data_IF_006551723463
#
_entry.id   IF_006551723463
#
_cell.length_a   1.000
_cell.length_b   1.000
_cell.length_c   1.000
_cell.angle_alpha   90.00
_cell.angle_beta   90.00
_cell.angle_gamma   90.00
#
_symmetry.space_group_name_H-M   'P 1'
#
loop_
_entity.id
_entity.type
_entity.pdbx_description
1 polymer ?
#
# COMPACT_ATOMS: atom_id res chain seq x y z
N UNK A 1 16.68 -24.14 -2.65
CA UNK A 1 16.75 -22.97 -2.34
C UNK A 1 15.94 -23.14 -1.22
N UNK A 2 14.81 -23.94 -0.66
CA UNK A 2 13.71 -23.53 0.84
C UNK A 2 14.97 -23.94 1.88
N UNK A 3 15.14 -25.52 1.45
CA UNK A 3 16.48 -26.07 2.52
C UNK A 3 17.63 -24.89 2.55
N UNK A 4 18.08 -23.96 1.95
CA UNK A 4 19.06 -23.32 2.28
C UNK A 4 18.59 -21.56 2.83
N UNK A 5 17.63 -21.87 2.49
CA UNK A 5 16.70 -20.66 3.60
C UNK A 5 16.47 -20.67 4.93
N UNK A 6 15.72 -21.90 4.69
CA UNK A 6 15.96 -22.83 6.27
C UNK A 6 17.24 -22.52 7.20
N UNK A 7 18.73 -23.12 6.28
CA UNK A 7 19.55 -22.91 7.44
C UNK A 7 19.59 -21.34 7.73
N UNK A 8 19.15 -20.65 6.83
CA UNK A 8 19.87 -19.22 6.62
C UNK A 8 19.38 -18.66 8.31
N UNK A 9 17.99 -18.82 8.04
CA UNK A 9 16.84 -18.47 9.34
C UNK A 9 17.31 -19.07 10.40
N UNK A 10 17.56 -20.41 10.79
CA UNK A 10 17.95 -21.07 11.50
C UNK A 10 19.45 -20.64 12.67
N UNK A 11 20.52 -19.72 11.68
CA UNK A 11 20.74 -18.38 12.57
C UNK A 11 20.90 -17.27 12.96
N UNK A 12 19.61 -16.81 11.63
CA UNK A 12 19.51 -15.22 12.08
C UNK A 12 18.47 -14.68 13.67
N UNK A 13 19.15 -13.83 13.88
CA UNK A 13 19.12 -13.38 14.95
C UNK A 13 18.67 -12.09 15.15
N UNK A 14 18.85 -11.52 13.84
CA UNK A 14 18.27 -10.41 13.91
C UNK A 14 17.80 -10.39 12.15
N UNK A 15 16.29 -9.05 11.91
CA UNK A 15 16.33 -8.81 10.50
C UNK A 15 16.61 -7.17 10.71
N UNK A 16 17.09 -6.55 9.58
CA UNK A 16 16.98 -5.14 9.14
C UNK A 16 16.30 -4.90 7.97
N UNK A 17 15.37 -3.76 8.04
CA UNK A 17 15.08 -3.70 6.66
C UNK A 17 15.95 -1.93 6.69
N UNK A 18 16.38 -2.51 5.62
CA UNK A 18 17.45 -1.13 5.00
C UNK A 18 16.71 -0.69 3.89
N UNK A 19 16.79 0.72 3.12
CA UNK A 19 16.48 1.33 2.16
C UNK A 19 16.91 0.89 0.52
N UNK A 20 16.22 1.36 -0.09
CA UNK A 20 16.34 1.36 -1.62
C UNK A 20 16.84 -0.39 -1.58
N UNK A 21 16.32 -1.23 -3.23
CA UNK A 21 16.31 -2.33 -3.63
C UNK A 21 17.95 -2.69 -3.98
N UNK A 22 17.46 -3.32 -5.26
CA UNK A 22 18.52 -4.00 -6.20
C UNK A 22 19.38 -2.85 -6.51
N UNK A 23 18.83 -1.56 -6.98
CA UNK A 23 20.05 -0.40 -7.40
C UNK A 23 20.53 0.44 -6.38
N UNK A 24 20.31 0.12 -4.97
CA UNK A 24 20.59 0.66 -4.07
C UNK A 24 21.85 0.54 -3.01
N UNK A 25 22.99 0.07 -4.54
CA UNK A 25 24.34 0.06 -3.88
C UNK A 25 25.11 -1.12 -2.99
N UNK A 26 26.33 -1.73 -2.59
CA UNK A 26 26.62 -2.17 -1.46
C UNK A 26 25.47 -2.25 0.05
N UNK A 27 25.20 -3.53 0.72
CA UNK A 27 24.25 -3.33 1.70
C UNK A 27 25.09 -2.25 2.98
N UNK A 28 26.35 -2.43 2.87
CA UNK A 28 27.18 -1.48 3.68
C UNK A 28 27.03 -0.23 3.73
N UNK A 29 26.24 0.79 4.36
CA UNK A 29 26.39 2.00 4.66
C UNK A 29 25.00 2.55 3.85
N UNK A 30 23.38 1.78 3.64
CA UNK A 30 22.81 2.00 3.20
C UNK A 30 21.92 2.01 4.56
N UNK A 31 20.64 3.19 4.36
CA UNK A 31 20.04 3.63 5.48
C UNK A 31 19.46 2.68 6.56
N UNK A 32 19.46 1.70 7.82
CA UNK A 32 18.61 0.85 8.59
C UNK A 32 17.39 1.47 9.25
N UNK A 33 16.06 1.76 8.14
CA UNK A 33 14.55 2.14 7.90
C UNK A 33 13.66 1.25 9.64
N UNK A 34 14.59 0.26 9.62
CA UNK A 34 14.09 -0.72 10.98
C UNK A 34 14.43 -2.11 11.11
N UNK A 35 14.77 -1.83 12.54
CA UNK A 35 15.20 -3.05 13.10
C UNK A 35 14.29 -4.25 13.99
N UNK A 36 14.65 -5.64 13.46
CA UNK A 36 13.57 -6.53 14.25
C UNK A 36 14.79 -7.44 15.22
N UNK A 37 15.25 -7.07 16.45
CA UNK A 37 15.76 -8.01 17.12
C UNK A 37 15.59 -9.07 18.01
N UNK A 38 13.91 -9.13 18.23
CA UNK A 38 13.32 -10.18 18.88
C UNK A 38 13.13 -11.21 17.96
N UNK A 39 12.88 -12.59 19.04
CA UNK A 39 12.22 -13.40 17.85
C UNK A 39 10.77 -13.52 18.09
N UNK A 40 10.13 -12.92 18.07
CA UNK A 40 8.40 -12.72 17.41
C UNK A 40 8.92 -12.14 16.02
N UNK A 41 9.58 -10.92 15.88
CA UNK A 41 9.84 -9.96 14.95
C UNK A 41 10.29 -10.95 13.39
N UNK A 42 11.37 -11.55 14.15
CA UNK A 42 12.06 -12.30 13.81
C UNK A 42 11.65 -13.16 12.45
N UNK A 43 10.65 -14.38 13.66
CA UNK A 43 9.89 -15.25 12.74
C UNK A 43 8.90 -15.03 12.14
N UNK A 44 7.79 -13.81 12.52
CA UNK A 44 7.00 -13.12 11.66
C UNK A 44 7.35 -12.76 10.14
N UNK A 45 8.91 -11.85 10.30
CA UNK A 45 9.92 -11.48 8.56
C UNK A 45 9.77 -12.76 8.37
N UNK A 46 9.98 -14.11 9.03
CA UNK A 46 10.15 -15.26 7.91
C UNK A 46 9.01 -15.56 7.34
N UNK A 47 8.15 -16.04 8.11
CA UNK A 47 6.85 -16.23 7.81
C UNK A 47 6.65 -15.67 6.58
N UNK A 48 6.15 -14.33 6.30
CA UNK A 48 5.57 -13.38 6.03
C UNK A 48 6.36 -12.79 4.15
N UNK A 49 7.92 -13.79 4.55
CA UNK A 49 9.12 -13.34 3.17
C UNK A 49 9.38 -14.22 2.41
N UNK A 50 8.98 -15.98 3.42
CA UNK A 50 9.34 -17.24 2.88
C UNK A 50 8.26 -18.10 2.08
N UNK A 51 6.96 -17.60 3.02
CA UNK A 51 5.64 -18.58 2.69
C UNK A 51 5.08 -17.99 1.75
N UNK A 52 4.93 -18.70 0.46
CA UNK A 52 4.66 -18.01 -0.75
C UNK A 52 4.54 -19.45 -2.50
N UNK A 53 4.65 -18.01 -3.00
CA UNK A 53 4.84 -19.37 -4.71
C UNK A 53 5.88 -18.67 -5.37
N UNK A 54 7.46 -19.46 -5.39
CA UNK A 54 8.08 -19.15 -6.67
C UNK A 54 7.29 -18.67 -8.44
N UNK A 55 7.62 -17.89 -8.84
CA UNK A 55 7.14 -16.97 -10.14
C UNK A 55 7.95 -18.11 -11.56
N UNK A 56 8.75 -18.36 -11.54
CA UNK A 56 9.67 -18.80 -12.28
C UNK A 56 9.81 -17.53 -13.09
N UNK A 57 10.03 -16.40 -13.11
CA UNK A 57 10.74 -15.01 -13.60
C UNK A 57 10.88 -14.20 -12.38
N UNK A 58 11.60 -13.09 -12.54
CA UNK A 58 12.26 -11.97 -12.00
C UNK A 58 11.50 -10.54 -12.12
N UNK A 59 11.47 -9.88 -10.86
CA UNK A 59 10.92 -8.34 -11.66
C UNK A 59 12.37 -7.64 -11.82
N UNK A 60 12.02 -6.81 -12.66
CA UNK A 60 12.91 -6.26 -13.46
C UNK A 60 12.95 -4.65 -13.00
N UNK A 61 12.14 -4.54 -11.90
CA UNK A 61 12.02 -3.02 -11.29
C UNK A 61 12.77 -3.54 -10.41
N UNK A 62 13.67 -1.97 -9.73
CA UNK A 62 14.80 -1.65 -8.96
C UNK A 62 14.21 -2.26 -7.29
N UNK A 63 13.19 -2.33 -7.22
CA UNK A 63 12.57 -2.80 -5.66
C UNK A 63 12.68 -1.25 -4.62
N UNK A 64 12.16 -2.00 -3.65
CA UNK A 64 11.26 -1.16 -2.74
C UNK A 64 12.40 -1.64 -1.48
N UNK A 65 12.36 -1.33 -0.45
CA UNK A 65 13.31 -1.71 0.84
C UNK A 65 14.07 -3.03 0.69
N UNK A 66 15.16 -3.36 0.98
CA UNK A 66 16.03 -4.58 1.19
C UNK A 66 15.21 -5.43 2.63
N UNK A 67 14.95 -6.43 2.59
CA UNK A 67 15.74 -7.27 4.04
C UNK A 67 16.89 -8.00 4.16
N UNK A 68 17.98 -7.71 5.21
CA UNK A 68 18.93 -8.41 6.00
C UNK A 68 18.88 -9.14 6.87
N UNK A 69 19.24 -10.30 6.62
CA UNK A 69 19.06 -11.05 7.83
C UNK A 69 20.96 -11.04 8.21
N UNK A 70 20.52 -11.10 9.78
CA UNK A 70 22.38 -11.10 10.16
C UNK A 70 21.86 -12.32 11.35
N UNK A 71 23.66 -12.53 11.73
CA UNK A 71 23.91 -13.24 13.24
C UNK A 71 23.90 -12.83 13.93
N UNK A 72 24.62 -13.84 15.07
CA UNK A 72 24.82 -13.19 16.33
C UNK A 72 25.62 -12.10 16.73
N UNK A 73 26.88 -12.05 15.34
CA UNK A 73 28.30 -11.05 15.52
C UNK A 73 27.60 -9.91 14.65
N UNK A 74 26.64 -10.21 13.91
CA UNK A 74 26.16 -8.87 13.84
C UNK A 74 26.45 -8.88 11.91
N UNK A 75 26.97 -10.13 11.33
CA UNK A 75 27.63 -10.35 9.59
C UNK A 75 25.88 -10.84 9.30
N UNK A 76 26.22 -10.74 7.78
CA UNK A 76 24.66 -10.73 7.06
C UNK A 76 25.01 -12.36 6.34
N UNK A 77 24.01 -12.70 6.52
CA UNK A 77 24.28 -14.31 5.87
C UNK A 77 23.56 -14.15 4.91
N UNK A 78 22.15 -12.99 4.80
CA UNK A 78 21.33 -13.09 3.13
C UNK A 78 20.76 -11.96 3.06
N UNK A 79 19.89 -11.22 1.85
CA UNK A 79 19.13 -10.49 1.84
C UNK A 79 18.20 -10.45 0.96
N UNK A 80 16.58 -10.20 0.79
CA UNK A 80 15.99 -9.86 -0.30
C UNK A 80 15.66 -8.50 -0.52
N UNK A 81 15.48 -8.44 -1.85
CA UNK A 81 14.37 -7.40 -2.13
C UNK A 81 12.99 -7.20 -2.23
N UNK A 82 12.81 -6.10 -1.49
CA UNK A 82 10.96 -6.17 -1.67
C UNK A 82 10.62 -5.24 -3.04
N UNK A 83 9.69 -5.91 -4.01
CA UNK A 83 8.73 -5.90 -5.20
C UNK A 83 7.58 -5.67 -5.06
N UNK A 84 7.39 -4.40 -5.18
CA UNK A 84 5.62 -4.05 -5.32
C UNK A 84 4.64 -4.95 -4.62
N UNK A 85 3.75 -5.42 -4.44
CA UNK A 85 2.69 -5.55 -3.42
C UNK A 85 3.22 -6.84 -2.41
N UNK A 86 4.35 -7.72 -3.30
CA UNK A 86 3.91 -9.09 -2.83
C UNK A 86 4.82 -10.29 -3.31
N UNK A 87 5.86 -9.04 -3.97
CA UNK A 87 7.45 -10.42 -4.69
C UNK A 87 8.58 -9.94 -3.65
N UNK A 88 9.10 -11.01 -3.52
CA UNK A 88 10.31 -11.13 -2.53
C UNK A 88 11.23 -11.57 -3.65
N UNK A 89 12.64 -10.86 -3.41
CA UNK A 89 14.00 -11.45 -4.18
C UNK A 89 14.80 -12.22 -3.80
N UNK A 90 14.80 -13.22 -3.13
CA UNK A 90 15.93 -13.48 -2.22
C UNK A 90 17.65 -13.54 -3.18
N UNK A 91 18.46 -12.82 -2.62
CA UNK A 91 20.02 -13.44 -3.41
C UNK A 91 20.09 -13.58 -5.01
N UNK A 92 19.39 -12.47 -4.88
CA UNK A 92 19.51 -12.45 -6.36
C UNK A 92 20.86 -13.02 -7.54
N UNK A 93 21.75 -12.87 -6.48
CA UNK A 93 23.26 -13.47 -7.60
C UNK A 93 23.19 -14.93 -7.54
N UNK A 94 22.31 -15.67 -6.88
CA UNK A 94 22.38 -16.76 -6.55
C UNK A 94 20.86 -17.66 -7.30
N UNK A 95 19.51 -16.65 -6.84
CA UNK A 95 18.42 -17.07 -7.69
C UNK A 95 17.96 -16.40 -8.36
N UNK A 96 17.04 -17.00 -9.38
CA UNK A 96 16.48 -16.07 -10.59
C UNK A 96 15.01 -16.50 -10.62
N UNK A 97 14.63 -16.34 -9.46
CA UNK A 97 12.91 -16.23 -9.36
C UNK A 97 12.66 -15.78 -8.04
N UNK A 98 11.53 -14.81 -8.43
CA UNK A 98 10.63 -14.30 -7.22
C UNK A 98 9.81 -14.92 -6.53
N UNK A 99 10.17 -14.82 -5.17
CA UNK A 99 8.73 -15.75 -4.41
C UNK A 99 7.52 -14.69 -4.31
N UNK A 100 6.18 -15.21 -4.60
CA UNK A 100 5.06 -14.40 -4.73
C UNK A 100 4.46 -14.69 -3.35
N UNK A 101 4.48 -13.63 -2.37
CA UNK A 101 3.94 -14.03 -0.78
C UNK A 101 3.00 -14.94 -0.60
N UNK A 102 2.60 -15.51 0.17
CA UNK A 102 1.11 -15.94 0.18
C UNK A 102 0.02 -14.55 0.99
N UNK A 103 1.02 -13.65 2.04
CA UNK A 103 -0.11 -12.83 2.50
C UNK A 103 0.61 -11.23 2.25
N UNK A 104 0.78 -10.60 0.91
CA UNK A 104 1.11 -9.70 0.98
C UNK A 104 0.81 -8.42 1.63
N UNK A 105 -0.62 -8.50 2.37
CA UNK A 105 -1.05 -7.87 2.74
C UNK A 105 -0.96 -7.07 4.28
N UNK A 106 -0.42 -8.93 4.94
CA UNK A 106 0.33 -8.80 6.29
C UNK A 106 1.70 -8.06 6.26
N UNK A 107 2.52 -8.43 5.02
CA UNK A 107 4.22 -8.46 4.89
C UNK A 107 4.26 -6.68 4.97
N UNK A 108 3.16 -5.76 4.70
CA UNK A 108 3.53 -4.44 4.36
C UNK A 108 2.70 -4.06 5.45
N UNK A 109 1.39 -4.36 5.96
CA UNK A 109 1.09 -3.76 7.31
C UNK A 109 1.87 -4.18 8.64
N UNK A 110 2.40 -5.52 8.82
CA UNK A 110 4.25 -5.50 9.68
C UNK A 110 5.04 -5.13 9.30
N UNK A 111 5.87 -4.40 8.43
CA UNK A 111 6.79 -3.40 8.08
C UNK A 111 6.20 -2.17 8.32
N UNK A 112 5.15 -1.36 7.87
CA UNK A 112 4.36 -0.39 8.46
C UNK A 112 4.58 -0.04 10.14
N UNK A 113 4.01 -1.16 10.47
CA UNK A 113 3.89 -1.40 12.29
C UNK A 113 4.99 -0.89 12.78
N UNK A 114 6.46 -1.39 12.02
CA UNK A 114 7.67 -1.27 12.49
C UNK A 114 8.51 0.36 12.18
N UNK A 115 8.03 0.74 11.37
CA UNK A 115 7.96 2.12 10.86
C UNK A 115 8.34 2.17 9.51
N UNK A 116 8.52 0.98 8.91
CA UNK A 116 9.20 1.44 7.65
C UNK A 116 8.21 1.99 6.59
N UNK A 117 8.66 3.05 5.83
CA UNK A 117 8.23 4.10 5.21
C UNK A 117 7.12 3.62 4.15
N UNK A 118 6.18 4.47 3.39
CA UNK A 118 5.46 4.03 2.62
C UNK A 118 5.05 2.49 2.16
N UNK A 119 4.87 2.33 3.08
CA UNK A 119 4.42 0.43 2.59
C UNK A 119 3.09 0.29 2.35
N UNK A 120 2.34 0.96 3.00
CA UNK A 120 0.55 1.21 2.98
C UNK A 120 0.58 1.96 0.63
N UNK A 121 1.74 2.37 -0.02
CA UNK A 121 1.73 2.86 -0.99
C UNK A 121 1.24 1.36 -1.90
N UNK A 122 2.37 0.56 -1.60
CA UNK A 122 2.57 -0.73 -1.72
C UNK A 122 0.89 -1.18 -2.67
N UNK A 123 -0.08 -1.01 -2.23
CA UNK A 123 -1.61 -1.41 -2.04
C UNK A 123 -2.21 -0.49 -3.19
N UNK A 124 -1.49 0.84 -3.88
CA UNK A 124 -2.09 1.67 -4.66
C UNK A 124 -2.52 0.77 -6.07
N UNK A 125 -1.62 0.28 -6.93
CA UNK A 125 -2.23 -0.65 -7.70
C UNK A 125 -2.79 -1.95 -7.74
N UNK A 126 -3.08 -2.95 -6.32
CA UNK A 126 -4.26 -3.76 -6.51
C UNK A 126 -5.50 -3.08 -5.83
N UNK A 127 -5.42 -1.96 -5.24
CA UNK A 127 -6.89 -1.52 -4.56
C UNK A 127 -7.38 -0.64 -6.12
N UNK A 128 -6.65 0.20 -6.88
CA UNK A 128 -7.35 0.76 -8.44
C UNK A 128 -7.59 -0.53 -9.27
N UNK A 129 -6.98 -1.35 -9.87
CA UNK A 129 -7.83 -2.64 -10.18
C UNK A 129 -8.70 -2.76 -9.42
N UNK A 130 -8.76 -3.11 -7.98
CA UNK A 130 -10.43 -4.00 -7.31
C UNK A 130 -11.57 -2.77 -7.58
N UNK A 131 -11.47 -1.34 -7.24
CA UNK A 131 -11.68 -0.46 -7.24
C UNK A 131 -12.19 0.09 -8.88
N UNK A 132 -11.89 -0.40 -9.32
CA UNK A 132 -11.77 0.19 -11.02
C UNK A 132 -11.56 1.86 -10.97
N UNK A 133 -10.09 1.94 -10.56
CA UNK A 133 -10.22 3.50 -10.64
C UNK A 133 -9.07 3.87 -11.62
N UNK A 134 -8.70 3.21 -12.61
CA UNK A 134 -8.01 3.27 -13.71
C UNK A 134 -8.64 4.93 -14.47
N UNK A 135 -7.61 5.79 -14.40
CA UNK A 135 -7.65 6.42 -15.65
C UNK A 135 -8.17 6.21 -16.87
N UNK A 136 -9.81 6.87 -17.19
CA UNK A 136 -10.68 6.77 -18.15
C UNK A 136 -10.75 8.03 -19.36
N UNK A 137 -11.80 8.23 -19.80
CA UNK A 137 -12.06 9.66 -20.76
C UNK A 137 -13.65 9.68 -19.88
N UNK A 138 -13.58 11.26 -19.47
CA UNK A 138 -12.64 12.20 -19.69
C UNK A 138 -11.58 12.26 -18.29
N UNK A 139 -10.31 12.31 -18.51
CA UNK A 139 -9.33 12.39 -17.45
C UNK A 139 -9.63 13.02 -16.30
N UNK A 140 -9.97 14.42 -16.18
CA UNK A 140 -10.70 14.83 -14.85
C UNK A 140 -12.35 14.96 -15.35
N UNK A 141 -12.86 15.42 -14.37
CA UNK A 141 -14.12 15.93 -14.05
C UNK A 141 -14.47 16.81 -15.24
N UNK A 142 -15.45 16.93 -16.09
CA UNK A 142 -15.50 18.28 -16.43
C UNK A 142 -16.38 19.58 -15.68
N UNK A 143 -16.38 20.41 -16.04
CA UNK A 143 -17.59 21.59 -15.53
C UNK A 143 -18.72 21.87 -15.77
N UNK A 144 -19.95 22.21 -14.82
CA UNK A 144 -21.32 22.10 -15.39
C UNK A 144 -22.24 21.01 -15.05
N UNK A 145 -23.23 20.70 -15.65
CA UNK A 145 -24.12 20.03 -15.55
C UNK A 145 -23.16 18.00 -15.70
N UNK A 146 -22.34 18.09 -16.50
CA UNK A 146 -21.71 17.09 -16.65
C UNK A 146 -20.55 16.67 -15.39
N UNK A 147 -20.22 17.21 -15.23
CA UNK A 147 -19.49 17.89 -13.58
C UNK A 147 -20.66 16.99 -12.62
N UNK A 148 -21.51 17.62 -12.30
CA UNK A 148 -22.52 17.08 -11.72
C UNK A 148 -22.75 15.60 -11.14
N UNK A 149 -23.07 14.72 -12.33
CA UNK A 149 -22.97 13.49 -12.18
C UNK A 149 -21.42 12.55 -10.92
N UNK A 150 -20.33 13.61 -11.98
CA UNK A 150 -19.49 12.75 -11.06
C UNK A 150 -18.95 12.65 -9.75
N UNK A 151 -19.55 14.16 -9.09
CA UNK A 151 -19.37 15.00 -7.89
C UNK A 151 -20.74 13.79 -7.07
N UNK A 152 -21.36 13.36 -7.54
CA UNK A 152 -22.57 12.71 -6.97
C UNK A 152 -21.73 10.99 -6.86
N UNK A 153 -21.22 10.34 -7.99
CA UNK A 153 -20.76 9.35 -8.12
C UNK A 153 -19.45 8.92 -7.05
N UNK A 154 -19.37 10.46 -6.73
CA UNK A 154 -17.50 10.40 -6.11
C UNK A 154 -18.09 10.66 -4.27
N UNK A 155 -19.52 10.40 -3.98
CA UNK A 155 -20.16 10.64 -2.87
C UNK A 155 -19.78 12.06 -2.20
N UNK A 156 -19.78 13.12 -3.05
CA UNK A 156 -19.25 14.38 -2.64
C UNK A 156 -20.71 15.19 -2.04
N UNK A 157 -21.11 15.96 -1.01
CA UNK A 157 -21.65 16.18 -0.56
C UNK A 157 -22.80 17.47 -1.69
N UNK A 158 -24.18 17.53 -1.75
CA UNK A 158 -24.56 18.13 -2.27
C UNK A 158 -24.27 19.82 -1.87
N UNK A 159 -24.14 19.71 -0.79
CA UNK A 159 -23.89 21.26 -0.13
C UNK A 159 -23.08 22.12 -0.88
N UNK A 160 -21.80 21.52 -1.70
CA UNK A 160 -20.16 21.73 -2.33
C UNK A 160 -20.71 22.06 -3.97
N UNK A 161 -21.88 20.74 -4.07
CA UNK A 161 -22.19 20.66 -5.56
C UNK A 161 -22.12 22.19 -6.25
N UNK A 162 -22.59 23.39 -5.92
CA UNK A 162 -22.81 24.17 -6.74
C UNK A 162 -21.42 25.16 -6.87
N UNK A 163 -20.18 24.96 -5.83
CA UNK A 163 -19.23 25.28 -6.10
C UNK A 163 -18.45 24.73 -6.96
N UNK A 164 -18.68 23.84 -7.05
CA UNK A 164 -17.26 22.77 -7.29
C UNK A 164 -17.70 22.38 -8.85
N UNK A 165 -19.25 22.51 -9.30
CA UNK A 165 -19.58 22.42 -11.16
C UNK A 165 -18.50 23.63 -11.47
N UNK A 166 -18.19 24.58 -10.57
CA UNK A 166 -17.94 25.98 -11.53
C UNK A 166 -16.84 25.67 -12.13
N UNK A 167 -15.88 24.84 -11.55
CA UNK A 167 -14.59 24.52 -11.68
C UNK A 167 -14.45 23.11 -12.42
N UNK A 168 -13.31 23.02 -13.59
CA UNK A 168 -13.34 21.16 -13.98
C UNK A 168 -12.33 20.95 -12.68
N UNK A 169 -12.68 18.73 -12.55
CA UNK A 169 -11.31 18.72 -11.54
C UNK A 169 -10.20 19.13 -11.69
N UNK A 170 -9.73 19.29 -13.08
CA UNK A 170 -8.20 19.98 -12.64
C UNK A 170 -7.98 21.68 -12.14
N UNK A 171 -9.07 22.36 -12.00
CA UNK A 171 -8.91 23.67 -11.81
C UNK A 171 -9.41 23.53 -10.21
N UNK A 172 -9.76 22.41 -9.75
CA UNK A 172 -10.17 22.49 -8.08
C UNK A 172 -8.69 22.45 -7.61
N UNK A 173 -7.77 21.94 -7.87
CA UNK A 173 -6.60 22.08 -7.29
C UNK A 173 -5.73 23.62 -7.25
N UNK A 174 -6.22 24.01 -8.09
CA UNK A 174 -5.76 25.99 -8.00
C UNK A 174 -6.52 26.50 -7.88
N UNK A 175 -8.03 26.08 -6.97
CA UNK A 175 -8.96 26.89 -6.26
C UNK A 175 -8.15 27.92 -5.55
N UNK A 176 -8.42 29.70 -5.41
CA UNK A 176 -7.76 30.41 -4.27
C UNK A 176 -8.53 30.01 -3.29
N UNK A 177 -7.22 30.82 -1.45
CA UNK A 177 -7.68 30.32 -0.56
C UNK A 177 -9.17 30.83 -0.37
N UNK A 178 -10.14 31.59 -0.88
CA UNK A 178 -11.01 32.01 -0.48
C UNK A 178 -12.37 31.44 -0.61
N UNK A 179 -11.74 30.66 -2.12
CA UNK A 179 -13.30 29.87 -2.41
C UNK A 179 -12.83 28.32 -1.52
N UNK A 180 -11.37 27.55 -0.95
CA UNK A 180 -11.25 26.87 0.05
C UNK A 180 -11.85 26.89 1.10
N UNK A 181 -11.94 28.17 1.82
CA UNK A 181 -12.35 28.46 2.86
C UNK A 181 -13.84 28.44 3.04
N UNK A 182 -14.39 28.64 2.16
CA UNK A 182 -15.78 28.58 1.81
C UNK A 182 -16.17 27.02 1.24
N UNK A 183 -15.61 26.80 1.12
CA UNK A 183 -15.98 24.99 0.79
C UNK A 183 -15.58 24.15 2.16
N UNK A 184 -15.17 24.56 2.58
CA UNK A 184 -14.31 24.10 4.29
C UNK A 184 -15.45 24.19 5.34
N UNK A 185 -16.09 25.63 4.92
CA UNK A 185 -17.14 26.21 5.80
C UNK A 185 -18.30 25.40 5.53
N UNK A 186 -18.58 25.77 4.53
CA UNK A 186 -19.90 24.39 3.98
C UNK A 186 -20.53 23.16 4.46
N UNK A 187 -18.88 22.49 3.78
CA UNK A 187 -18.32 21.35 5.20
C UNK A 187 -18.70 20.89 5.97
N UNK A 188 -18.29 21.94 6.83
CA UNK A 188 -18.19 22.34 8.89
C UNK A 188 -19.91 22.19 8.69
N UNK A 189 -20.65 23.12 8.72
CA UNK A 189 -21.90 23.53 8.67
C UNK A 189 -23.08 22.52 7.70
N UNK A 190 -22.87 21.49 6.97
CA UNK A 190 -22.93 20.42 6.56
C UNK A 190 -23.07 19.16 7.40
N UNK A 191 -21.93 18.82 8.04
CA UNK A 191 -21.06 18.04 8.69
C UNK A 191 -20.41 18.21 9.77
N UNK A 192 -21.02 18.62 11.27
CA UNK A 192 -20.15 19.21 12.50
C UNK A 192 -19.39 18.39 12.84
N UNK A 193 -19.36 16.70 12.87
CA UNK A 193 -18.40 16.37 13.70
C UNK A 193 -17.07 16.47 12.35
N UNK A 194 -16.23 16.14 13.07
CA UNK A 194 -14.72 15.87 12.51
C UNK A 194 -14.13 14.82 11.75
N UNK A 195 -14.76 13.78 12.64
CA UNK A 195 -14.56 12.60 12.33
C UNK A 195 -15.45 11.65 11.11
N UNK A 196 -16.57 11.87 11.04
CA UNK A 196 -17.79 11.90 9.52
C UNK A 196 -16.99 12.94 8.27
N UNK A 197 -16.60 14.01 8.66
CA UNK A 197 -15.99 14.88 7.69
C UNK A 197 -14.73 14.52 6.93
N UNK A 198 -13.70 13.70 8.20
CA UNK A 198 -12.70 12.88 7.16
C UNK A 198 -12.96 11.44 6.53
N UNK A 199 -14.18 11.12 7.09
CA UNK A 199 -14.96 9.43 6.14
C UNK A 199 -15.10 10.20 5.19
N UNK A 200 -16.25 11.00 4.77
CA UNK A 200 -16.23 11.75 3.61
C UNK A 200 -15.00 12.38 2.34
N UNK A 201 -13.95 12.91 2.92
CA UNK A 201 -12.70 13.42 2.42
C UNK A 201 -11.88 12.33 2.16
N UNK A 202 -12.25 10.87 2.94
CA UNK A 202 -11.15 10.12 2.27
C UNK A 202 -12.13 9.45 0.81
N UNK A 203 -13.18 8.98 1.41
CA UNK A 203 -14.18 8.27 0.28
C UNK A 203 -13.95 9.00 -0.75
N UNK A 204 -14.03 10.38 -1.14
CA UNK A 204 -14.39 11.60 -2.31
C UNK A 204 -12.81 10.91 -2.43
N UNK A 205 -11.64 10.95 -2.04
CA UNK A 205 -10.26 11.08 -2.41
C UNK A 205 -9.70 9.80 -2.81
N UNK A 206 -10.42 8.45 -2.24
CA UNK A 206 -10.75 7.11 -2.63
C UNK A 206 -11.47 6.97 -4.17
N UNK A 207 -12.22 7.73 -4.30
CA UNK A 207 -13.06 7.50 -5.57
C UNK A 207 -12.38 8.27 -7.12
N UNK A 208 -11.06 9.03 -6.12
CA UNK A 208 -10.43 10.16 -7.54
C UNK A 208 -9.63 9.26 -8.41
N UNK A 209 -9.80 9.03 -10.20
CA UNK A 209 -9.34 8.14 -10.94
C UNK A 209 -7.53 8.57 -10.54
N UNK A 210 -6.91 7.34 -10.71
CA UNK A 210 -5.29 7.43 -10.55
C UNK A 210 -4.79 7.14 -11.83
N UNK A 211 -3.35 7.63 -12.05
CA UNK A 211 -2.72 8.34 -11.12
C UNK A 211 -3.74 10.09 -11.43
N UNK A 212 -4.63 10.20 -12.21
CA UNK A 212 -4.57 11.84 -12.77
C UNK A 212 -5.21 12.73 -11.72
N UNK A 213 -6.20 12.54 -11.79
CA UNK A 213 -7.13 13.01 -10.85
C UNK A 213 -7.35 13.11 -9.00
N UNK A 214 -6.47 12.02 -9.01
CA UNK A 214 -6.04 11.03 -7.87
C UNK A 214 -4.70 12.37 -7.05
N UNK A 215 -4.01 12.79 -8.17
CA UNK A 215 -2.45 13.39 -7.49
C UNK A 215 -2.67 14.86 -8.17
N UNK A 216 -3.03 15.41 -8.86
CA UNK A 216 -3.81 16.65 -9.17
C UNK A 216 -5.09 16.85 -8.86
N UNK A 217 -5.18 18.38 -9.37
CA UNK A 217 -6.83 19.10 -9.59
C UNK A 217 -7.61 18.42 -8.14
N UNK A 218 -8.82 17.72 -8.50
CA UNK A 218 -9.72 17.48 -7.18
C UNK A 218 -9.21 16.79 -6.07
N UNK A 219 -7.84 16.10 -6.35
CA UNK A 219 -7.34 15.33 -5.11
C UNK A 219 -6.47 16.58 -4.16
N UNK A 220 -5.69 17.35 -5.06
CA UNK A 220 -4.72 18.31 -4.17
C UNK A 220 -5.97 19.17 -3.37
N UNK A 221 -7.15 19.36 -3.76
CA UNK A 221 -8.24 20.34 -2.92
C UNK A 221 -8.63 19.39 -1.50
N UNK A 222 -8.93 18.02 -1.85
CA UNK A 222 -9.63 17.42 -1.31
C UNK A 222 -8.61 16.71 0.03
N UNK A 223 -7.17 16.77 -0.24
CA UNK A 223 -5.59 16.81 0.60
C UNK A 223 -5.47 18.18 1.65
N UNK A 224 -6.10 19.30 0.92
CA UNK A 224 -5.68 20.46 1.63
C UNK A 224 -6.91 20.39 2.77
N UNK A 225 -8.35 20.08 1.99
CA UNK A 225 -9.35 19.73 3.55
C UNK A 225 -9.10 18.93 4.76
N UNK A 226 -8.87 17.85 4.31
CA UNK A 226 -8.11 17.14 5.55
C UNK A 226 -6.99 16.92 6.33
N UNK A 227 -5.74 18.30 5.43
CA UNK A 227 -4.77 19.01 6.57
C UNK A 227 -5.26 19.29 7.63
N UNK A 228 -6.15 20.33 7.28
CA UNK A 228 -7.20 20.88 8.22
C UNK A 228 -8.06 20.22 9.59
N UNK A 229 -7.69 18.86 9.58
CA UNK A 229 -8.35 17.75 10.33
C UNK A 229 -7.32 17.01 11.16
N UNK A 230 -7.29 16.77 12.59
CA UNK A 230 -6.43 16.22 13.25
C UNK A 230 -5.99 15.25 13.03
N UNK A 231 -5.30 14.19 12.87
CA UNK A 231 -4.79 13.14 12.92
C UNK A 231 -5.85 12.14 13.41
N UNK A 232 -5.95 12.47 14.77
CA UNK A 232 -6.96 10.88 15.65
C UNK A 232 -8.51 11.37 14.43
N UNK A 233 -8.79 12.22 14.30
CA UNK A 233 -10.42 12.22 13.70
C UNK A 233 -10.12 11.12 12.42
N UNK A 234 -8.83 11.39 11.39
CA UNK A 234 -8.60 10.70 10.17
C UNK A 234 -8.41 9.48 10.35
N UNK A 235 -7.70 9.35 11.44
CA UNK A 235 -7.51 7.05 11.64
C UNK A 235 -9.10 6.53 12.13
N UNK A 236 -9.77 7.42 13.07
CA UNK A 236 -11.09 7.58 13.78
C UNK A 236 -11.71 6.77 12.31
N UNK A 237 -11.91 7.67 11.18
CA UNK A 237 -12.91 7.90 10.05
C UNK A 237 -12.04 6.52 9.79
N UNK A 238 -11.14 6.41 8.92
CA UNK A 238 -10.33 5.20 8.43
C UNK A 238 -10.63 3.80 9.04
N UNK A 239 -10.46 3.90 10.02
CA UNK A 239 -11.36 2.59 11.09
C UNK A 239 -12.37 2.40 11.34
N UNK A 240 -12.92 2.89 11.50
CA UNK A 240 -14.78 2.94 11.69
C UNK A 240 -15.31 2.60 9.88
N UNK A 241 -15.18 3.11 8.66
CA UNK A 241 -15.84 3.17 7.82
C UNK A 241 -15.79 1.88 7.03
N UNK A 242 -14.45 1.28 7.05
CA UNK A 242 -13.97 0.22 6.89
C UNK A 242 -14.58 -0.15 4.99
N UNK A 243 -14.04 0.64 4.11
CA UNK A 243 -14.55 0.58 2.70
C UNK A 243 -13.09 0.64 2.03
N UNK A 244 -13.12 0.09 0.67
CA UNK A 244 -12.09 0.00 -0.33
C UNK A 244 -12.14 1.43 -0.38
N UNK A 245 -13.16 2.46 -0.74
CA UNK A 245 -12.56 3.72 -0.93
C UNK A 245 -12.04 4.28 0.11
N UNK A 246 -12.33 4.46 1.19
CA UNK A 246 -11.76 4.99 2.70
C UNK A 246 -10.08 4.84 2.68
N UNK A 247 -9.84 3.19 2.15
CA UNK A 247 -8.33 3.12 2.41
C UNK A 247 -7.82 3.08 1.16
N UNK A 248 -8.36 3.13 -0.03
CA UNK A 248 -7.05 4.28 -1.17
C UNK A 248 -7.52 5.83 -1.22
N UNK A 249 -8.42 6.23 -0.16
CA UNK A 249 -8.46 7.82 0.03
C UNK A 249 -6.98 8.28 0.66
N UNK A 250 -6.71 6.57 2.27
CA UNK A 250 -5.67 6.60 3.37
C UNK A 250 -4.31 6.49 2.14
N UNK A 251 -4.55 5.87 1.09
CA UNK A 251 -3.35 5.70 0.43
C UNK A 251 -3.01 6.49 -0.27
N UNK A 252 -4.08 7.63 -1.33
CA UNK A 252 -3.43 8.48 -1.97
C UNK A 252 -3.24 9.78 -0.63
N UNK A 253 -3.32 9.85 0.55
CA UNK A 253 -3.03 10.45 1.44
C UNK A 253 -1.83 10.49 1.85
N UNK A 254 -1.23 9.64 2.49
CA UNK A 254 0.11 9.31 3.03
C UNK A 254 1.14 9.28 1.90
N UNK A 255 0.59 9.25 0.04
CA UNK A 255 1.49 9.40 -0.86
C UNK A 255 2.44 10.80 -0.43
N UNK A 256 1.64 11.79 -0.33
CA UNK A 256 1.80 13.57 0.18
C UNK A 256 2.31 13.63 1.71
N UNK A 257 1.98 12.61 2.48
CA UNK A 257 2.15 13.18 4.20
C UNK A 257 3.53 12.37 5.15
N UNK A 258 3.74 11.35 4.21
CA UNK A 258 4.99 10.69 4.70
C UNK A 258 4.77 9.84 6.24
N UNK A 259 4.14 9.78 6.87
CA UNK A 259 3.19 9.02 7.98
C UNK A 259 2.56 8.01 8.11
N UNK A 260 3.17 6.80 8.17
CA UNK A 260 2.11 5.72 7.59
C UNK A 260 1.63 4.81 8.97
N UNK A 261 2.47 5.06 10.13
CA UNK A 261 1.75 4.46 11.50
C UNK A 261 0.31 4.23 11.51
N UNK A 262 0.37 5.30 12.55
CA UNK A 262 -1.00 5.35 12.76
C UNK A 262 -1.93 4.69 11.67
N UNK A 263 -1.82 5.46 10.61
CA UNK A 263 -3.28 4.96 9.62
C UNK A 263 -3.03 3.98 9.16
N UNK A 264 -1.84 2.92 9.19
CA UNK A 264 -1.40 1.67 8.44
C UNK A 264 -1.99 0.97 9.75
N UNK A 265 -2.22 1.41 10.88
CA UNK A 265 -3.09 0.50 12.06
C UNK A 265 -4.69 0.96 11.86
N UNK A 266 -4.77 2.12 11.23
CA UNK A 266 -6.52 2.29 11.55
C UNK A 266 -7.02 1.45 10.18
N UNK A 267 -6.71 1.34 8.96
CA UNK A 267 -6.66 1.24 7.57
C UNK A 267 -6.49 -0.79 7.92
N UNK A 268 -5.64 -0.91 8.04
CA UNK A 268 -5.04 -2.71 8.56
C UNK A 268 -6.32 -3.31 8.24
N UNK A 269 -6.74 -3.24 9.39
CA UNK A 269 -8.73 -4.50 9.32
C UNK A 269 -9.84 -4.47 8.00
N UNK A 270 -9.36 -3.64 7.22
CA UNK A 270 -9.69 -3.22 6.13
C UNK A 270 -9.21 -3.74 4.57
N UNK A 271 -7.74 -3.42 4.56
CA UNK A 271 -6.38 -4.24 3.59
C UNK A 271 -6.72 -5.56 3.87
N UNK A 272 -6.19 -5.95 4.96
CA UNK A 272 -6.90 -7.57 5.26
C UNK A 272 -7.68 -8.22 4.82
N UNK A 273 -9.31 -7.57 5.02
CA UNK A 273 -10.36 -7.87 4.23
C UNK A 273 -10.26 -8.00 2.59
N UNK A 274 -9.76 -6.82 2.51
CA UNK A 274 -9.91 -6.77 0.31
C UNK A 274 -8.63 -8.18 0.25
N UNK A 275 -8.21 -8.14 0.88
CA UNK A 275 -6.37 -8.57 0.64
C UNK A 275 -6.39 -9.55 1.34
N UNK A 276 -7.22 -10.92 1.45
CA UNK A 276 -6.78 -11.80 1.94
C UNK A 276 -5.67 -12.83 1.59
N UNK A 277 -4.68 -13.36 2.61
CA UNK A 277 -3.88 -14.62 2.32
C UNK A 277 -4.33 -15.25 1.20
N UNK A 278 -3.59 -15.52 0.17
CA UNK A 278 -3.42 -16.80 -1.11
C UNK A 278 -4.02 -18.38 -0.11
N UNK A 279 -4.82 -19.02 -0.51
CA UNK A 279 -4.91 -20.23 0.17
C UNK A 279 -3.61 -20.96 -0.26
N UNK A 280 -3.37 -21.59 0.91
CA UNK A 280 -1.93 -22.53 1.43
C UNK A 280 -2.45 -23.08 0.25
N UNK A 281 -1.39 -23.17 -1.10
CA UNK A 281 -0.95 -24.13 -2.05
C UNK A 281 -0.87 -25.38 -0.90
N UNK A 282 -2.03 -26.56 -1.88
CA UNK A 282 -1.90 -28.00 -1.10
C UNK A 282 -0.62 -28.31 -1.69
N UNK A 283 0.34 -28.46 -1.04
CA UNK A 283 1.68 -29.25 -1.28
C UNK A 283 1.60 -30.63 -2.09
N UNK A 284 1.81 -30.44 -3.51
CA UNK A 284 1.58 -31.44 -4.24
C UNK A 284 2.59 -32.37 -4.07
N UNK A 285 1.68 -33.22 -3.06
CA UNK A 285 2.32 -34.79 -2.78
C UNK A 285 1.68 -35.30 -3.56
N UNK A 286 1.98 -35.71 -5.36
CA UNK A 286 2.15 -36.86 -5.83
C UNK A 286 3.19 -37.37 -5.90
N UNK A 287 4.03 -37.95 -5.80
CA UNK A 287 4.85 -39.00 -5.92
C UNK A 287 4.71 -39.80 -7.58
N UNK A 288 5.69 -38.70 -8.87
CA UNK A 288 5.27 -39.69 -9.80
C UNK A 288 5.57 -41.10 -9.75
N UNK A 289 5.16 -41.86 -9.20
CA UNK A 289 5.58 -43.55 -9.54
C UNK A 289 6.26 -43.39 -11.02
N UNK A 290 7.55 -43.59 -10.69
CA UNK A 290 8.14 -44.41 -12.23
C UNK A 290 7.32 -45.69 -12.79
N UNK A 291 6.40 -45.96 -13.31
CA UNK A 291 6.07 -47.06 -14.04
C UNK A 291 7.17 -47.30 -14.98
N UNK A 292 8.25 -48.34 -14.75
CA UNK A 292 8.63 -49.42 -15.50
C UNK A 292 7.78 -49.80 -16.28
N UNK A 293 8.62 -49.84 -17.35
CA UNK A 293 8.54 -50.17 -18.96
C UNK A 293 9.27 -51.31 -18.98
N UNK A 294 8.45 -52.84 -18.72
CA UNK A 294 9.35 -53.67 -19.16
C UNK A 294 8.86 -53.85 -20.39
N UNK A 295 10.07 -54.28 -20.75
CA UNK A 295 10.57 -54.65 -22.47
C UNK A 295 9.48 -55.75 -23.11
N UNK A 296 9.20 -55.46 -24.44
CA UNK A 296 8.88 -57.02 -24.80
C UNK A 296 8.86 -56.71 -26.17
#
# INVERSE_FOLDING_TARGET
MIEWLDDVWSRTRAVQIVEGGEDGGPLCGRAVLAELPDAVSVEAARELTTTGRFTGDICRCHGGPTVVLRDTAGEVLASAGLHGHGSVSWERSRFRNDLVVADPAALHLFLAGHGVPNQLTSFLAPLADLLNLHEGRPQFRPAGKEGKRYLTERGVPDVLHPVLVAATGQQCGELPDAQVDDVRRRLTAATPSPTARAAILLSWLGRLPIPAEALWGEGVLVRQLLADLVLPDVAAAAAETRTGHVATGVINLIMHSGDDGTLATAVGPTLRQLFPPAPAANTVGSRRTFGRRTAR
#
